data_IF_120318165921
#
_entry.id   IF_120318165921
#
_cell.length_a   1.000
_cell.length_b   1.000
_cell.length_c   1.000
_cell.angle_alpha   90.00
_cell.angle_beta   90.00
_cell.angle_gamma   90.00
#
_symmetry.space_group_name_H-M   'P 1'
#
loop_
_entity.id
_entity.type
_entity.pdbx_description
1 polymer ?
#
# COMPACT_ATOMS: atom_id res chain seq x y z
N UNK A 1 -10.36 -12.59 18.38
CA UNK A 1 -9.35 -11.52 17.97
C UNK A 1 -9.74 -10.35 17.03
N UNK A 2 -9.55 -9.12 16.86
CA UNK A 2 -9.23 -8.21 15.76
C UNK A 2 -7.96 -9.05 15.06
N UNK A 3 -8.42 -8.44 13.71
CA UNK A 3 -7.05 -8.80 12.80
C UNK A 3 -5.82 -7.62 12.74
N UNK A 4 -6.10 -6.49 13.49
CA UNK A 4 -5.61 -5.03 13.96
C UNK A 4 -4.64 -5.96 14.81
N UNK A 5 -4.28 -6.79 15.50
CA UNK A 5 -3.13 -7.58 16.74
C UNK A 5 -2.60 -9.05 15.67
N UNK A 6 -2.85 -8.98 14.29
CA UNK A 6 -1.85 -9.77 13.74
C UNK A 6 -0.77 -8.77 13.02
N UNK A 7 -0.71 -7.40 12.85
CA UNK A 7 0.04 -6.68 11.85
C UNK A 7 -0.12 -5.60 12.77
N UNK A 8 1.68 -5.00 12.48
CA UNK A 8 2.23 -3.69 12.75
C UNK A 8 2.32 -2.63 11.24
N UNK A 9 1.23 -1.63 11.63
CA UNK A 9 1.07 -1.01 10.19
C UNK A 9 1.86 0.06 10.34
N UNK A 10 2.52 0.52 9.07
CA UNK A 10 3.34 1.63 8.85
C UNK A 10 3.09 2.30 7.47
N UNK A 11 3.10 3.42 7.28
CA UNK A 11 3.61 3.96 6.10
C UNK A 11 4.97 4.66 5.60
N UNK A 12 4.85 4.17 4.36
CA UNK A 12 5.91 4.25 3.30
C UNK A 12 5.64 5.10 2.29
N UNK A 13 6.35 5.80 1.45
CA UNK A 13 6.65 6.04 0.18
C UNK A 13 7.57 5.59 -0.90
N UNK A 14 7.11 5.09 -2.30
CA UNK A 14 7.76 4.37 -3.30
C UNK A 14 7.64 5.19 -4.71
N UNK A 15 8.39 5.28 -5.20
CA UNK A 15 8.51 5.72 -6.84
C UNK A 15 7.39 5.14 -7.64
N UNK A 16 7.08 5.98 -8.53
CA UNK A 16 5.85 5.02 -9.27
C UNK A 16 6.16 5.65 -10.81
N UNK A 17 6.38 5.27 -11.80
CA UNK A 17 6.39 6.09 -13.07
C UNK A 17 5.17 6.62 -13.29
N UNK A 18 4.48 7.45 -13.66
CA UNK A 18 2.72 7.30 -14.29
C UNK A 18 3.22 8.93 -15.42
N UNK A 19 2.22 8.36 -16.31
CA UNK A 19 1.74 9.05 -17.46
C UNK A 19 0.64 9.88 -16.80
N UNK A 20 0.79 11.44 -16.92
CA UNK A 20 -1.05 12.03 -17.00
C UNK A 20 -1.60 11.53 -18.15
N UNK A 21 -3.23 11.56 -17.87
CA UNK A 21 -4.12 11.50 -18.83
C UNK A 21 -4.02 12.70 -19.66
N UNK A 22 -4.03 14.21 -19.20
CA UNK A 22 -4.11 15.25 -19.59
C UNK A 22 -3.44 15.16 -20.93
N UNK A 23 -2.10 15.59 -20.58
CA UNK A 23 -0.83 15.97 -20.94
C UNK A 23 0.09 14.65 -21.57
N UNK A 24 -0.15 13.67 -21.02
CA UNK A 24 0.71 12.67 -21.76
C UNK A 24 1.58 12.50 -21.49
N UNK A 25 2.38 13.66 -20.67
CA UNK A 25 3.97 13.39 -19.91
C UNK A 25 4.00 12.72 -18.86
N UNK A 26 5.26 11.45 -19.22
CA UNK A 26 5.62 10.55 -18.01
C UNK A 26 6.55 11.81 -16.75
N UNK A 27 6.34 11.26 -15.65
CA UNK A 27 7.34 11.65 -14.83
C UNK A 27 7.18 10.94 -13.52
N UNK A 28 7.89 10.91 -13.01
CA UNK A 28 8.31 9.67 -11.31
C UNK A 28 7.37 10.83 -9.89
N UNK A 29 6.86 9.93 -9.70
CA UNK A 29 5.64 10.17 -8.47
C UNK A 29 5.88 9.30 -7.34
N UNK A 30 5.67 10.04 -5.66
CA UNK A 30 6.25 9.29 -5.17
C UNK A 30 4.67 9.10 -4.23
N UNK A 31 4.52 7.60 -4.52
CA UNK A 31 3.45 7.12 -3.77
C UNK A 31 3.22 7.25 -2.28
N UNK A 32 2.18 7.22 -1.49
CA UNK A 32 2.51 6.71 -0.02
C UNK A 32 1.39 5.03 -0.27
N UNK A 33 2.23 3.87 0.69
CA UNK A 33 1.59 3.20 0.94
C UNK A 33 1.09 2.79 2.30
N UNK A 34 0.66 2.11 2.77
CA UNK A 34 -0.14 1.56 3.85
C UNK A 34 0.89 0.29 4.40
N UNK A 35 1.76 0.20 4.70
CA UNK A 35 2.81 -1.32 4.99
C UNK A 35 2.05 -2.26 6.29
N UNK A 36 1.31 -3.04 5.93
CA UNK A 36 0.81 -3.98 7.23
C UNK A 36 1.64 -5.01 7.27
N UNK A 37 3.02 -5.09 8.15
CA UNK A 37 3.46 -6.15 8.12
C UNK A 37 2.82 -7.35 9.51
N UNK A 38 3.36 -8.44 9.53
CA UNK A 38 2.74 -9.69 10.09
C UNK A 38 3.56 -9.61 11.55
N UNK A 39 3.13 -9.61 12.44
CA UNK A 39 3.73 -9.64 13.93
C UNK A 39 4.45 -11.01 13.95
N UNK A 40 5.88 -11.10 14.77
CA UNK A 40 6.35 -12.50 14.92
C UNK A 40 5.36 -13.61 15.60
N UNK A 41 4.91 -13.00 16.80
CA UNK A 41 3.80 -13.77 17.36
C UNK A 41 2.36 -13.36 17.76
N UNK A 42 1.81 -13.81 17.93
CA UNK A 42 0.59 -13.40 18.49
C UNK A 42 0.27 -13.39 20.26
N UNK A 43 -0.70 -12.23 20.54
CA UNK A 43 -0.35 -12.18 21.87
C UNK A 43 -1.24 -13.70 22.99
N UNK A 44 -0.61 -13.56 23.92
CA UNK A 44 -0.83 -14.84 24.64
C UNK A 44 -2.32 -15.53 24.56
N UNK A 45 -3.27 -14.32 24.95
CA UNK A 45 -4.98 -14.69 24.98
C UNK A 45 -5.35 -14.92 23.65
N UNK A 46 -4.48 -15.06 22.41
CA UNK A 46 -5.23 -15.83 21.14
C UNK A 46 -5.48 -17.31 20.97
N UNK A 47 -6.60 -17.46 20.74
CA UNK A 47 -7.35 -18.92 20.52
C UNK A 47 -6.77 -19.75 19.16
N UNK A 48 -7.46 -20.77 19.23
CA UNK A 48 -6.62 -21.61 18.16
C UNK A 48 -7.11 -21.23 16.76
N UNK A 49 -8.42 -20.71 16.91
CA UNK A 49 -9.19 -19.82 15.80
C UNK A 49 -7.84 -18.65 15.09
N UNK A 50 -7.74 -18.00 16.09
CA UNK A 50 -6.67 -16.72 15.50
C UNK A 50 -5.18 -17.51 14.90
N UNK A 51 -4.95 -18.09 15.81
CA UNK A 51 -3.39 -18.96 15.04
C UNK A 51 -3.56 -19.69 13.73
N UNK A 52 -4.83 -19.80 13.45
CA UNK A 52 -5.21 -20.58 12.16
C UNK A 52 -5.41 -19.84 11.40
N UNK A 53 -6.10 -18.29 11.45
CA UNK A 53 -5.91 -17.38 10.88
C UNK A 53 -4.59 -16.49 10.59
N UNK A 54 -3.51 -16.73 11.74
CA UNK A 54 -2.60 -15.84 11.70
C UNK A 54 -1.62 -16.62 10.47
N UNK A 55 -1.57 -17.93 11.07
CA UNK A 55 -0.93 -19.01 10.31
C UNK A 55 -0.91 -18.42 8.64
N UNK A 56 -2.04 -18.25 8.42
CA UNK A 56 -3.00 -18.14 6.41
C UNK A 56 -2.39 -16.52 6.52
N UNK A 57 -2.35 -15.31 7.41
CA UNK A 57 -1.86 -14.16 7.16
C UNK A 57 -0.62 -14.02 6.76
N UNK A 58 -0.50 -13.01 5.12
CA UNK A 58 0.81 -12.26 4.78
C UNK A 58 0.85 -11.07 4.91
N UNK A 59 1.91 -10.73 5.31
CA UNK A 59 2.44 -9.07 5.24
C UNK A 59 1.76 -8.50 3.73
N UNK A 60 1.56 -7.71 3.63
CA UNK A 60 1.30 -6.67 2.75
C UNK A 60 0.76 -5.22 2.78
N UNK A 61 0.69 -4.55 1.66
CA UNK A 61 1.01 -3.11 1.63
C UNK A 61 -0.16 -2.59 0.43
N UNK A 62 -0.97 -1.91 1.23
CA UNK A 62 -2.40 -1.01 0.41
C UNK A 62 -1.57 0.70 -0.38
N UNK A 63 -1.86 0.61 -1.27
CA UNK A 63 -1.72 1.96 -1.84
C UNK A 63 -2.95 3.77 -1.37
N UNK A 64 -2.48 4.35 -0.89
CA UNK A 64 -3.30 5.34 -0.21
C UNK A 64 -3.87 6.07 -1.02
N UNK A 65 -2.80 6.93 -2.49
CA UNK A 65 -3.09 7.53 -2.81
C UNK A 65 -3.56 7.20 -4.15
N UNK A 66 -4.96 7.51 -4.62
CA UNK A 66 -5.81 7.10 -5.77
C UNK A 66 -5.81 8.31 -7.01
N UNK A 67 -4.96 9.64 -6.55
CA UNK A 67 -4.70 10.53 -7.62
C UNK A 67 -3.75 11.11 -7.27
N UNK A 68 -3.44 11.97 -8.15
CA UNK A 68 -1.52 12.80 -7.56
C UNK A 68 -1.53 13.96 -8.52
N UNK A 69 -1.21 15.18 -8.61
CA UNK A 69 -1.25 16.18 -9.65
C UNK A 69 0.06 16.21 -10.50
N UNK A 70 -0.14 16.12 -11.95
CA UNK A 70 1.20 16.44 -12.88
C UNK A 70 1.71 17.59 -12.51
N UNK A 71 3.09 16.62 -12.68
CA UNK A 71 4.16 17.57 -12.27
C UNK A 71 4.76 18.73 -13.21
N UNK A 72 4.06 18.54 -14.57
CA UNK A 72 4.45 18.94 -15.41
C UNK A 72 3.68 20.74 -15.84
N UNK A 73 4.69 21.79 -15.29
CA UNK A 73 4.24 23.22 -15.12
C UNK A 73 3.33 24.03 -15.79
N UNK A 74 2.79 23.55 -17.04
CA UNK A 74 1.78 24.02 -18.26
C UNK A 74 0.58 22.77 -17.74
N UNK A 75 0.35 21.86 -17.08
CA UNK A 75 -0.51 21.11 -16.94
C UNK A 75 -0.91 21.13 -15.55
N UNK A 76 0.20 20.76 -14.30
CA UNK A 76 -0.67 20.80 -13.28
C UNK A 76 -2.37 20.10 -12.96
N UNK A 77 -2.71 19.40 -13.56
CA UNK A 77 -3.69 18.67 -13.69
C UNK A 77 -3.52 18.02 -12.42
N UNK A 78 -4.84 17.51 -11.81
CA UNK A 78 -5.12 16.17 -10.90
C UNK A 78 -5.36 14.75 -12.00
N UNK A 79 -5.03 13.98 -11.85
CA UNK A 79 -5.01 12.68 -12.38
C UNK A 79 -5.54 11.40 -11.49
N UNK A 80 -6.17 10.23 -12.16
CA UNK A 80 -6.39 9.37 -11.27
C UNK A 80 -5.10 7.93 -11.93
N UNK A 81 -4.45 7.71 -10.34
CA UNK A 81 -3.30 6.38 -10.63
C UNK A 81 -4.16 5.49 -11.38
N UNK A 82 -3.24 5.04 -12.45
CA UNK A 82 -3.81 3.17 -13.16
C UNK A 82 -2.37 2.93 -13.85
N UNK A 83 -2.73 1.35 -13.76
CA UNK A 83 -1.63 0.40 -14.22
C UNK A 83 -0.58 0.55 -13.15
N UNK A 84 -1.33 0.79 -11.78
CA UNK A 84 -0.55 0.66 -10.60
C UNK A 84 -1.47 -0.11 -9.75
N UNK A 85 -0.84 -1.54 -8.95
CA UNK A 85 -2.17 -2.53 -8.48
C UNK A 85 -1.92 -1.80 -7.01
N UNK A 86 -2.96 -1.90 -6.31
CA UNK A 86 -3.60 -1.10 -5.05
C UNK A 86 -3.19 -1.93 -3.99
N UNK A 87 -2.69 -3.56 -4.47
CA UNK A 87 -2.78 -4.23 -2.72
C UNK A 87 -1.35 -4.77 -3.61
N UNK A 88 -0.35 -5.03 -2.68
CA UNK A 88 0.83 -6.03 -3.16
C UNK A 88 1.28 -6.76 -1.78
N UNK A 89 1.87 -8.02 -2.18
CA UNK A 89 2.07 -8.76 -1.17
C UNK A 89 3.83 -8.86 -0.61
N UNK A 90 3.80 -9.02 0.73
CA UNK A 90 5.33 -8.34 1.20
C UNK A 90 6.34 -9.68 0.84
N UNK A 91 7.49 -9.93 0.89
CA UNK A 91 8.09 -11.18 0.79
C UNK A 91 9.02 -11.07 2.05
N UNK A 92 8.46 -11.76 2.86
CA UNK A 92 9.39 -12.07 4.07
C UNK A 92 11.04 -13.07 4.07
#
# INVERSE_FOLDING_TARGET
MDERAFYRESQTTKPANLTCTYCRTPNTYDLRWLVRRKVDRLPRNADERDRAKFSKAASYMVLLDDKVACKEPRCRKTFEISGVKTTAFLTE
#
